data_IF_773720061116
#
_entry.id   IF_773720061116
#
_cell.length_a   1.000
_cell.length_b   1.000
_cell.length_c   1.000
_cell.angle_alpha   90.00
_cell.angle_beta   90.00
_cell.angle_gamma   90.00
#
_symmetry.space_group_name_H-M   'P 1'
#
loop_
_entity.id
_entity.type
_entity.pdbx_description
1 polymer ?
#
# COMPACT_ATOMS: atom_id res chain seq x y z
N UNK A 1 5.09 1.98 -7.90
CA UNK A 1 3.68 1.89 -7.97
C UNK A 1 3.68 3.51 -8.45
N UNK A 2 1.80 3.28 -8.95
CA UNK A 2 1.92 4.68 -9.84
C UNK A 2 0.28 5.06 -9.27
N UNK A 3 0.32 5.84 -8.28
CA UNK A 3 -0.84 6.14 -7.25
C UNK A 3 -1.39 7.35 -8.37
N UNK A 4 -2.57 7.16 -9.18
CA UNK A 4 -3.70 7.65 -9.77
C UNK A 4 -2.58 8.46 -10.37
N UNK A 5 -1.15 8.27 -11.66
CA UNK A 5 -0.76 8.90 -12.21
C UNK A 5 -1.83 9.13 -13.57
N UNK A 6 -2.70 10.12 -13.58
CA UNK A 6 -4.19 10.01 -14.53
C UNK A 6 -3.28 10.45 -15.89
N UNK A 7 -2.50 11.22 -16.28
CA UNK A 7 -1.77 11.96 -17.33
C UNK A 7 -0.46 10.95 -17.63
N UNK A 8 0.14 10.40 -18.68
CA UNK A 8 1.07 9.84 -19.07
C UNK A 8 1.20 9.84 -20.45
N UNK A 9 2.33 10.22 -21.00
CA UNK A 9 3.06 10.08 -22.68
C UNK A 9 2.94 8.74 -22.89
N UNK A 10 2.52 8.79 -23.93
CA UNK A 10 2.25 6.82 -24.60
C UNK A 10 4.37 6.72 -24.31
N UNK A 11 5.41 7.31 -24.57
CA UNK A 11 6.71 6.75 -24.12
C UNK A 11 6.69 6.41 -22.96
N UNK A 12 6.07 6.75 -21.70
CA UNK A 12 6.07 6.45 -20.61
C UNK A 12 5.30 4.72 -20.49
N UNK A 13 4.15 4.68 -20.77
CA UNK A 13 3.43 3.75 -20.87
C UNK A 13 3.93 2.64 -21.36
N UNK A 14 4.97 3.28 -22.75
CA UNK A 14 5.17 1.59 -23.21
C UNK A 14 6.64 1.59 -22.35
N UNK A 15 7.40 2.23 -21.36
CA UNK A 15 7.99 1.39 -20.50
C UNK A 15 7.72 1.02 -19.74
N UNK A 16 6.46 1.66 -18.97
CA UNK A 16 6.01 0.41 -17.91
C UNK A 16 5.39 -0.88 -18.71
N UNK A 17 4.98 -1.04 -19.30
CA UNK A 17 4.84 -1.95 -20.34
C UNK A 17 5.70 -3.13 -20.45
N UNK A 18 7.11 -2.69 -20.77
CA UNK A 18 8.48 -3.08 -21.10
C UNK A 18 9.13 -3.78 -19.54
N UNK A 19 9.00 -2.58 -18.74
CA UNK A 19 9.10 -3.05 -17.68
C UNK A 19 8.68 -4.69 -17.19
N UNK A 20 7.00 -4.00 -16.78
CA UNK A 20 6.06 -5.41 -16.23
C UNK A 20 6.26 -6.74 -17.36
N UNK A 21 6.67 -6.58 -18.10
CA UNK A 21 7.17 -7.86 -19.47
C UNK A 21 8.29 -7.93 -18.94
N UNK A 22 8.95 -7.77 -18.24
CA UNK A 22 10.94 -8.54 -18.48
C UNK A 22 10.38 -8.43 -16.78
N UNK A 23 9.53 -8.60 -16.31
CA UNK A 23 9.49 -9.35 -14.96
C UNK A 23 9.01 -8.51 -13.63
N UNK A 24 9.07 -7.43 -13.76
CA UNK A 24 8.72 -5.98 -12.76
C UNK A 24 6.87 -6.36 -12.50
N UNK A 25 6.79 -5.88 -10.95
CA UNK A 25 5.77 -5.97 -10.37
C UNK A 25 4.97 -4.38 -10.24
N UNK A 26 3.89 -4.17 -10.78
CA UNK A 26 3.25 -2.76 -10.43
C UNK A 26 1.90 -2.93 -9.75
N UNK A 27 1.86 -1.66 -9.00
CA UNK A 27 0.63 -1.64 -8.63
C UNK A 27 0.35 -0.08 -9.02
N UNK A 28 -1.08 0.13 -9.15
CA UNK A 28 -1.55 1.13 -10.18
C UNK A 28 -3.15 1.55 -9.63
N UNK A 29 -3.72 2.70 -9.67
CA UNK A 29 -4.93 2.94 -9.11
C UNK A 29 -5.93 3.83 -9.95
N UNK A 30 -7.04 3.92 -9.79
CA UNK A 30 -7.83 4.84 -10.44
C UNK A 30 -7.39 5.75 -11.84
N UNK A 31 -7.18 6.55 -12.08
CA UNK A 31 -7.41 6.90 -13.64
C UNK A 31 -5.87 7.02 -14.17
N UNK A 32 -4.98 5.81 -13.52
CA UNK A 32 -3.55 5.76 -14.11
C UNK A 32 -4.00 5.64 -15.28
N UNK A 33 -3.03 6.05 -15.99
CA UNK A 33 -3.17 6.36 -17.59
C UNK A 33 -3.92 6.82 -18.54
N UNK A 34 -5.29 7.09 -18.22
CA UNK A 34 -6.52 7.95 -18.88
C UNK A 34 -6.39 8.82 -19.78
N UNK A 35 -5.37 9.64 -19.84
CA UNK A 35 -4.72 11.04 -20.71
C UNK A 35 -3.67 10.98 -20.98
N UNK A 36 -3.27 11.71 -21.50
CA UNK A 36 -1.96 12.25 -22.50
C UNK A 36 -1.69 12.81 -21.32
N UNK A 37 -0.24 13.13 -22.13
CA UNK A 37 0.29 14.55 -21.22
C UNK A 37 -0.41 15.91 -21.55
N UNK A 38 -0.93 16.19 -22.16
CA UNK A 38 -1.46 17.71 -22.35
C UNK A 38 -2.99 17.40 -21.73
N UNK A 39 -3.69 16.38 -21.16
CA UNK A 39 -5.05 15.53 -20.49
C UNK A 39 -6.29 16.03 -21.41
N UNK A 40 -5.78 15.19 -22.58
CA UNK A 40 -6.41 14.81 -23.29
C UNK A 40 -7.17 13.30 -23.07
N UNK A 41 -8.59 13.20 -22.82
CA UNK A 41 -9.02 11.41 -22.57
C UNK A 41 -8.60 10.50 -23.60
N UNK A 42 -7.82 9.34 -23.07
CA UNK A 42 -8.46 8.55 -24.09
C UNK A 42 -9.58 7.24 -23.79
N UNK A 43 -10.11 7.00 -24.80
CA UNK A 43 -11.03 5.92 -25.32
C UNK A 43 -11.07 4.78 -24.36
N UNK A 44 -9.66 4.88 -23.66
CA UNK A 44 -9.45 3.31 -22.83
C UNK A 44 -7.31 4.02 -22.05
N UNK A 45 -7.29 3.05 -20.85
CA UNK A 45 -6.51 3.13 -20.29
C UNK A 45 -5.08 2.94 -21.51
N UNK A 46 -4.28 4.22 -21.41
CA UNK A 46 -3.05 3.40 -21.85
C UNK A 46 -2.22 2.16 -21.79
N UNK A 47 -2.45 1.66 -20.42
CA UNK A 47 -2.27 0.75 -19.96
C UNK A 47 -3.02 -0.47 -19.41
N UNK A 48 -4.61 -0.81 -20.44
CA UNK A 48 -5.52 -1.51 -20.00
C UNK A 48 -4.74 -2.83 -20.07
N UNK A 49 -4.32 -3.39 -21.35
CA UNK A 49 -3.55 -4.50 -21.67
C UNK A 49 -2.60 -4.79 -20.35
N UNK A 50 -1.56 -3.94 -19.65
CA UNK A 50 -0.93 -4.48 -18.32
C UNK A 50 -1.69 -4.42 -17.69
N UNK A 51 -3.12 -3.80 -17.33
CA UNK A 51 -3.93 -3.71 -16.27
C UNK A 51 -4.67 -4.98 -16.17
N UNK A 52 -5.27 -5.64 -17.40
CA UNK A 52 -6.24 -6.86 -17.98
C UNK A 52 -7.80 -6.27 -17.59
N UNK A 53 -7.57 -4.69 -17.32
CA UNK A 53 -8.48 -3.83 -17.50
C UNK A 53 -9.43 -2.77 -18.56
N UNK A 54 -10.21 -2.74 -18.96
CA UNK A 54 -10.60 -1.39 -19.82
C UNK A 54 -11.65 -0.42 -18.96
N UNK A 55 -11.75 0.95 -19.38
CA UNK A 55 -12.17 1.49 -19.02
C UNK A 55 -13.89 1.80 -19.76
N UNK A 56 -14.69 1.62 -18.98
CA UNK A 56 -16.26 1.07 -19.19
C UNK A 56 -17.29 2.45 -19.17
N UNK A 57 -16.60 3.20 -18.66
CA UNK A 57 -17.16 5.42 -18.44
C UNK A 57 -16.51 6.28 -17.30
N UNK A 58 -17.29 7.21 -17.45
CA UNK A 58 -16.77 8.02 -17.05
C UNK A 58 -16.80 7.90 -15.39
N UNK A 59 -15.44 8.78 -14.27
CA UNK A 59 -14.84 8.70 -13.17
C UNK A 59 -17.15 8.80 -12.71
N UNK A 60 -17.22 7.98 -11.10
CA UNK A 60 -17.97 8.30 -10.44
C UNK A 60 -17.22 8.51 -9.29
N UNK A 61 -18.00 9.56 -8.63
CA UNK A 61 -17.75 9.99 -7.01
C UNK A 61 -17.49 11.43 -6.95
N UNK A 62 -17.59 12.28 -5.79
CA UNK A 62 -16.97 11.07 -4.93
C UNK A 62 -18.33 10.61 -3.77
N UNK A 63 -17.77 9.37 -3.60
CA UNK A 63 -19.19 8.95 -2.61
C UNK A 63 -18.80 8.33 -1.14
N UNK A 64 -19.47 8.26 -0.59
CA UNK A 64 -19.02 8.01 1.00
C UNK A 64 -19.32 6.41 1.51
N UNK A 65 -20.25 5.66 0.83
CA UNK A 65 -21.41 5.09 1.20
C UNK A 65 -20.96 3.54 0.19
N UNK A 66 -19.73 3.67 -0.70
CA UNK A 66 -19.46 2.59 -1.40
C UNK A 66 -18.48 1.52 -0.54
N UNK A 67 -18.55 0.09 -1.30
CA UNK A 67 -18.00 -1.20 -1.03
C UNK A 67 -17.31 -1.77 -1.79
N UNK A 68 -16.09 -2.35 -1.66
CA UNK A 68 -16.02 -3.41 -2.29
C UNK A 68 -15.86 -5.19 -1.73
N UNK A 69 -16.75 -6.09 -2.73
CA UNK A 69 -17.35 -7.11 -2.12
C UNK A 69 -16.67 -7.66 -2.35
N UNK A 70 -16.17 -9.07 -1.22
CA UNK A 70 -14.78 -10.28 -1.35
C UNK A 70 -15.45 -11.41 -1.96
N UNK A 71 -15.46 -11.07 -3.54
CA UNK A 71 -15.86 -12.55 -4.02
C UNK A 71 -15.26 -13.99 -4.15
N UNK A 72 -14.23 -13.66 -3.67
CA UNK A 72 -13.00 -15.04 -3.55
C UNK A 72 -11.90 -14.58 -3.11
N UNK A 73 -10.74 -16.18 -2.38
CA UNK A 73 -10.06 -15.31 -1.37
C UNK A 73 -8.51 -15.43 -2.63
N UNK A 74 -7.70 -14.42 -1.92
CA UNK A 74 -6.57 -14.01 -2.63
C UNK A 74 -5.73 -13.41 -1.55
N UNK A 75 -4.47 -13.75 -2.06
CA UNK A 75 -3.58 -13.12 -0.92
C UNK A 75 -3.50 -11.94 -0.48
N UNK A 76 -3.82 -10.93 -1.52
CA UNK A 76 -4.13 -9.46 -0.95
C UNK A 76 -5.31 -9.39 0.42
N UNK A 77 -5.89 -10.32 0.65
CA UNK A 77 -7.24 -10.38 1.35
C UNK A 77 -6.76 -10.93 2.69
N UNK A 78 -5.95 -11.21 2.93
CA UNK A 78 -5.09 -11.78 4.67
C UNK A 78 -5.16 -10.86 5.45
N UNK A 79 -6.06 -11.49 6.58
CA UNK A 79 -6.35 -10.14 7.50
C UNK A 79 -7.60 -9.57 7.18
N UNK A 80 -8.51 -10.38 5.99
CA UNK A 80 -9.97 -9.97 6.09
C UNK A 80 -11.05 -10.78 6.57
N UNK A 81 -10.49 -12.06 7.19
CA UNK A 81 -11.43 -13.34 7.33
C UNK A 81 -12.40 -12.74 8.01
N UNK A 82 -13.62 -13.29 7.95
CA UNK A 82 -15.08 -13.31 8.78
C UNK A 82 -15.66 -12.13 7.79
N UNK A 83 -14.76 -10.76 7.28
CA UNK A 83 -16.17 -10.39 6.50
C UNK A 83 -16.53 -10.45 4.97
N UNK A 84 -17.90 -9.86 4.67
CA UNK A 84 -17.64 -9.89 2.97
C UNK A 84 -17.43 -8.66 2.42
N UNK A 85 -17.30 -7.64 3.23
CA UNK A 85 -17.24 -6.17 2.66
C UNK A 85 -16.00 -5.07 2.58
N UNK A 86 -15.33 -4.65 2.21
CA UNK A 86 -14.25 -3.90 2.43
C UNK A 86 -14.93 -2.04 1.91
N UNK A 87 -14.30 -1.57 3.20
CA UNK A 87 -14.66 0.03 2.31
C UNK A 87 -14.10 0.37 0.40
N UNK A 88 -15.17 0.64 0.15
CA UNK A 88 -15.23 1.36 -1.49
C UNK A 88 -14.01 2.30 -1.34
N UNK A 89 -13.57 2.87 -2.25
CA UNK A 89 -13.10 4.24 -3.16
C UNK A 89 -14.18 5.13 -3.01
N UNK A 90 -13.59 6.50 -2.41
CA UNK A 90 -14.71 7.75 -2.87
C UNK A 90 -14.76 7.83 -4.52
N UNK A 91 -13.89 7.99 -4.97
CA UNK A 91 -14.14 7.94 -6.64
C UNK A 91 -13.61 6.61 -7.57
N UNK A 92 -13.98 6.32 -8.39
CA UNK A 92 -13.72 5.11 -9.17
C UNK A 92 -14.07 5.19 -10.87
N UNK A 93 -13.62 4.54 -11.41
CA UNK A 93 -13.63 4.69 -12.78
C UNK A 93 -14.13 3.10 -13.57
N UNK A 94 -15.75 3.09 -13.77
CA UNK A 94 -16.10 1.91 -13.99
C UNK A 94 -15.13 0.63 -14.94
N UNK A 95 -14.94 0.14 -14.86
CA UNK A 95 -13.87 -0.91 -15.42
C UNK A 95 -14.48 -1.97 -15.93
N UNK A 96 -14.39 -2.91 -16.99
CA UNK A 96 -14.37 -4.24 -17.36
C UNK A 96 -13.35 -4.97 -17.29
N UNK A 97 -12.98 -6.20 -16.97
CA UNK A 97 -11.69 -6.68 -16.59
C UNK A 97 -11.82 -7.88 -18.07
N UNK A 98 -10.54 -8.14 -18.33
CA UNK A 98 -10.54 -9.22 -19.49
C UNK A 98 -11.19 -10.97 -19.20
N UNK A 99 -11.87 -11.20 -20.31
CA UNK A 99 -12.51 -12.42 -19.95
C UNK A 99 -11.83 -13.63 -19.09
N UNK A 100 -10.16 -13.31 -19.17
CA UNK A 100 -10.01 -14.59 -18.09
C UNK A 100 -9.19 -14.16 -16.69
N UNK A 101 -9.52 -12.76 -16.57
CA UNK A 101 -9.57 -12.59 -15.01
C UNK A 101 -10.64 -13.13 -14.23
N UNK A 102 -10.19 -13.48 -13.05
CA UNK A 102 -11.05 -13.66 -12.00
C UNK A 102 -11.39 -12.54 -10.78
N UNK A 103 -12.79 -12.90 -11.12
CA UNK A 103 -13.35 -11.60 -9.99
C UNK A 103 -13.23 -11.88 -8.91
N UNK A 104 -12.24 -11.40 -8.00
CA UNK A 104 -11.75 -11.29 -6.31
C UNK A 104 -12.66 -9.72 -5.82
N UNK A 105 -12.47 -8.93 -5.90
CA UNK A 105 -13.10 -8.08 -5.19
C UNK A 105 -13.97 -7.27 -6.49
N UNK A 106 -15.24 -7.07 -6.19
CA UNK A 106 -16.61 -6.52 -7.29
C UNK A 106 -17.17 -5.41 -6.37
N UNK A 107 -17.36 -4.33 -6.98
CA UNK A 107 -18.28 -2.78 -6.54
C UNK A 107 -19.59 -3.36 -6.23
N UNK A 108 -19.81 -2.73 -4.33
CA UNK A 108 -21.26 -2.40 -4.13
C UNK A 108 -21.50 -0.96 -4.56
N UNK A 109 -22.22 -0.69 -5.28
CA UNK A 109 -23.16 0.91 -5.35
C UNK A 109 -23.13 1.65 -4.19
N UNK A 110 -23.09 2.88 -4.19
CA UNK A 110 -23.01 4.25 -3.75
C UNK A 110 -24.89 3.77 -2.77
N UNK A 111 -25.11 3.80 -1.71
CA UNK A 111 -26.15 4.20 -1.13
C UNK A 111 -26.49 5.47 -0.47
N UNK A 112 -27.06 5.83 -0.09
CA UNK A 112 -27.46 7.16 1.01
C UNK A 112 -27.05 7.03 2.28
N UNK A 113 -26.44 8.08 2.81
CA UNK A 113 -25.85 7.66 4.55
C UNK A 113 -27.64 8.24 5.35
N UNK A 114 -28.58 8.68 4.40
CA UNK A 114 -29.97 9.54 5.43
C UNK A 114 -30.81 9.39 4.16
N UNK A 115 -31.66 8.90 4.29
CA UNK A 115 -32.45 8.73 5.84
C UNK A 115 -32.06 7.49 6.08
N UNK A 116 -32.36 6.92 7.66
CA UNK A 116 -31.99 5.20 7.86
C UNK A 116 -32.40 4.44 7.33
N UNK A 117 -33.96 4.43 6.87
CA UNK A 117 -34.72 3.22 6.04
C UNK A 117 -33.85 3.50 4.84
N UNK A 118 -32.91 4.37 4.19
CA UNK A 118 -32.79 4.20 2.43
C UNK A 118 -31.00 4.01 3.25
N UNK A 119 -30.38 3.27 3.99
CA UNK A 119 -29.12 3.08 4.13
C UNK A 119 -28.74 1.61 4.29
N UNK A 120 -29.00 1.46 2.94
CA UNK A 120 -28.76 -0.15 2.69
C UNK A 120 -28.72 0.02 1.03
N UNK A 121 -27.61 -1.51 0.62
CA UNK A 121 -27.52 -1.57 -1.04
C UNK A 121 -28.64 -2.08 -1.55
N UNK A 122 -29.10 -1.45 -2.22
CA UNK A 122 -29.67 -1.81 -3.35
C UNK A 122 -29.59 -3.13 -4.19
N UNK A 123 -28.06 -3.00 -4.82
CA UNK A 123 -27.15 -3.86 -5.45
C UNK A 123 -25.89 -4.33 -5.00
N UNK A 124 -26.42 -5.12 -4.21
CA UNK A 124 -25.62 -5.89 -3.02
C UNK A 124 -23.85 -6.53 -3.29
N UNK A 125 -24.32 -7.17 -5.02
CA UNK A 125 -23.54 -7.98 -5.76
C UNK A 125 -23.40 -7.22 -7.30
N UNK A 126 -22.26 -7.20 -7.70
CA UNK A 126 -22.04 -6.85 -9.32
C UNK A 126 -21.17 -7.36 -9.79
N UNK A 127 -21.28 -7.40 -11.18
CA UNK A 127 -19.65 -7.96 -11.79
C UNK A 127 -18.90 -7.17 -12.19
N UNK A 128 -18.91 -5.81 -11.78
CA UNK A 128 -17.91 -4.63 -11.76
C UNK A 128 -16.84 -4.68 -11.02
N UNK A 129 -15.38 -4.72 -11.78
CA UNK A 129 -14.85 -5.13 -10.93
C UNK A 129 -13.84 -4.18 -9.87
N UNK A 130 -13.80 -3.95 -8.36
CA UNK A 130 -13.31 -2.61 -7.73
C UNK A 130 -11.80 -3.21 -7.69
N UNK A 131 -11.13 -3.94 -8.11
CA UNK A 131 -9.94 -4.48 -8.91
C UNK A 131 -9.75 -5.48 -9.28
N UNK A 132 -8.64 -5.87 -10.11
CA UNK A 132 -7.83 -6.99 -10.86
C UNK A 132 -6.68 -7.28 -10.57
N UNK A 133 -6.19 -8.40 -10.18
CA UNK A 133 -5.33 -8.90 -10.03
C UNK A 133 -4.47 -9.98 -10.87
N UNK A 134 -3.18 -9.30 -11.65
CA UNK A 134 -2.93 -10.34 -12.77
C UNK A 134 -1.40 -11.25 -12.10
N UNK A 135 -0.99 -12.42 -12.53
CA UNK A 135 0.50 -12.57 -12.40
C UNK A 135 0.71 -13.41 -13.75
N UNK A 136 1.69 -12.84 -14.05
CA UNK A 136 2.68 -13.39 -15.26
C UNK A 136 4.00 -14.37 -14.63
N UNK A 137 4.24 -15.33 -15.17
CA UNK A 137 5.45 -15.72 -14.43
C UNK A 137 6.15 -14.66 -13.19
N UNK A 138 7.06 -13.91 -13.00
CA UNK A 138 7.37 -13.28 -11.49
C UNK A 138 6.67 -11.49 -11.84
N UNK A 139 6.16 -11.66 -12.93
CA UNK A 139 5.48 -10.00 -12.83
C UNK A 139 3.63 -10.41 -12.10
N UNK A 140 3.45 -9.65 -11.05
CA UNK A 140 2.28 -9.74 -10.84
C UNK A 140 2.14 -7.93 -10.65
N UNK A 141 0.42 -7.71 -10.89
CA UNK A 141 -0.15 -6.36 -11.16
C UNK A 141 -1.69 -6.12 -10.42
N UNK A 142 -1.49 -5.40 -9.52
CA UNK A 142 -2.26 -5.16 -9.03
C UNK A 142 -2.82 -3.56 -9.19
N UNK A 143 -4.26 -3.75 -10.15
CA UNK A 143 -4.83 -2.66 -10.47
C UNK A 143 -6.48 -2.18 -10.12
N UNK A 144 -6.35 -1.34 -9.23
CA UNK A 144 -7.75 -1.02 -8.39
C UNK A 144 -8.56 0.29 -9.16
N UNK A 145 -10.10 -0.12 -9.64
CA UNK A 145 -10.43 1.05 -10.31
C UNK A 145 -10.89 2.30 -9.36
N UNK A 146 -10.45 2.32 -8.20
CA UNK A 146 -11.09 3.45 -7.60
C UNK A 146 -9.51 4.27 -6.66
N UNK A 147 -10.13 5.21 -5.61
CA UNK A 147 -9.10 5.75 -5.77
C UNK A 147 -8.54 5.44 -4.16
N UNK A 148 -8.23 4.01 -4.06
CA UNK A 148 -8.35 3.66 -2.17
C UNK A 148 -7.02 4.22 -1.54
N UNK A 149 -6.21 4.81 -2.20
CA UNK A 149 -4.61 5.53 -1.51
C UNK A 149 -5.37 6.90 -1.02
N UNK A 150 -6.04 7.30 -1.76
CA UNK A 150 -6.39 8.80 -1.80
C UNK A 150 -7.65 8.81 -0.78
N UNK A 151 -8.18 8.00 -0.84
CA UNK A 151 -9.44 7.38 0.15
C UNK A 151 -8.94 6.66 1.49
N UNK A 152 -8.08 5.71 1.89
CA UNK A 152 -7.30 5.60 2.83
C UNK A 152 -6.99 7.25 3.45
N UNK A 153 -5.74 7.92 2.79
CA UNK A 153 -5.41 9.33 3.43
C UNK A 153 -6.33 10.16 3.61
N UNK A 154 -7.73 10.28 3.58
CA UNK A 154 -8.83 11.07 3.66
C UNK A 154 -9.73 10.50 5.28
N UNK A 155 -9.98 9.05 5.31
CA UNK A 155 -10.66 8.34 5.90
C UNK A 155 -10.03 8.00 7.02
N UNK A 156 -8.49 8.08 6.99
CA UNK A 156 -7.99 6.95 8.12
C UNK A 156 -8.46 5.75 8.07
N UNK A 157 -9.02 5.21 7.27
CA UNK A 157 -9.60 3.78 7.65
C UNK A 157 -8.58 2.48 7.16
N UNK A 158 -8.50 1.94 8.23
CA UNK A 158 -7.24 0.46 8.66
C UNK A 158 -7.31 -0.49 7.40
N UNK A 159 -8.93 -0.57 7.13
CA UNK A 159 -9.10 -2.13 6.07
C UNK A 159 -8.50 -1.74 4.64
N UNK A 160 -8.29 -0.15 4.37
CA UNK A 160 -7.57 0.63 2.79
C UNK A 160 -6.52 0.74 3.24
N UNK A 161 -5.69 0.59 4.21
CA UNK A 161 -4.19 0.47 4.22
C UNK A 161 -3.52 -0.60 4.72
N UNK A 162 -4.45 -1.68 5.20
CA UNK A 162 -3.97 -3.24 5.10
C UNK A 162 -4.03 -3.99 3.78
N UNK A 163 -5.35 -3.43 3.00
CA UNK A 163 -5.54 -3.98 1.64
C UNK A 163 -4.43 -3.34 0.75
N UNK A 164 -4.06 -2.07 0.86
CA UNK A 164 -2.92 -1.66 0.01
C UNK A 164 -1.17 -2.47 0.28
N UNK A 165 -1.18 -2.70 2.31
CA UNK A 165 -0.03 -3.27 2.59
C UNK A 165 0.38 -4.69 1.80
N UNK A 166 -0.97 -5.59 1.88
CA UNK A 166 -1.14 -7.03 1.42
C UNK A 166 -1.31 -6.94 -0.27
N UNK A 167 -1.34 -5.84 -1.16
CA UNK A 167 -1.19 -5.65 -2.06
C UNK A 167 0.77 -5.40 -2.22
N UNK A 168 1.23 -4.54 -1.92
CA UNK A 168 2.44 -4.26 -1.57
C UNK A 168 3.00 -5.59 -1.56
N UNK A 169 3.24 -6.59 -0.36
CA UNK A 169 3.51 -7.33 -0.22
C UNK A 169 3.37 -8.86 -1.31
N UNK A 170 2.27 -9.09 -1.81
CA UNK A 170 2.02 -9.91 -2.81
C UNK A 170 2.81 -9.32 -3.89
N UNK A 171 3.33 -8.41 -4.24
CA UNK A 171 3.83 -7.95 -5.30
C UNK A 171 5.46 -8.21 -5.45
N UNK A 172 5.73 -8.18 -4.39
CA UNK A 172 7.09 -8.23 -3.81
C UNK A 172 7.40 -10.22 -3.90
N UNK A 173 6.48 -10.70 -3.69
CA UNK A 173 6.42 -12.37 -3.91
C UNK A 173 7.01 -12.71 -2.34
N UNK A 174 6.28 -11.75 -1.63
CA UNK A 174 6.80 -12.11 0.06
C UNK A 174 8.32 -11.44 0.56
N UNK A 175 9.12 -11.28 -0.62
CA UNK A 175 9.96 -11.14 -0.51
C UNK A 175 10.89 -10.23 1.11
N UNK A 176 11.94 -10.98 1.36
CA UNK A 176 12.41 -10.21 2.99
C UNK A 176 12.87 -8.54 3.23
N UNK A 177 11.93 -7.97 3.74
CA UNK A 177 12.15 -6.92 3.41
C UNK A 177 13.77 -6.98 4.47
N UNK A 178 14.22 -5.56 4.15
CA UNK A 178 15.80 -5.11 4.68
C UNK A 178 15.63 -5.17 6.18
N UNK A 179 14.47 -4.08 6.35
CA UNK A 179 13.92 -3.96 8.01
C UNK A 179 12.64 -4.10 8.12
N UNK A 180 12.74 -4.97 9.37
CA UNK A 180 11.33 -4.89 10.02
C UNK A 180 11.49 -4.60 11.40
N UNK A 181 10.31 -3.61 11.84
CA UNK A 181 10.27 -2.89 13.21
C UNK A 181 8.76 -3.38 13.14
N UNK A 182 8.45 -4.03 14.65
CA UNK A 182 7.22 -4.22 15.40
C UNK A 182 7.32 -3.90 16.43
N UNK A 183 6.13 -2.69 16.67
CA UNK A 183 6.34 -2.15 17.87
C UNK A 183 4.76 -1.83 17.83
N UNK A 184 4.01 -1.15 19.18
CA UNK A 184 2.74 0.24 18.92
C UNK A 184 3.79 1.43 18.58
N UNK A 185 2.30 1.86 17.78
CA UNK A 185 2.49 3.20 17.32
C UNK A 185 2.70 3.51 15.93
N UNK A 186 2.57 5.13 15.21
CA UNK A 186 3.14 4.98 14.04
C UNK A 186 4.49 4.85 13.59
N UNK A 187 5.45 4.95 13.32
CA UNK A 187 6.58 5.09 12.53
C UNK A 187 6.63 5.16 11.58
N UNK A 188 7.83 5.86 10.92
CA UNK A 188 8.27 5.96 9.83
C UNK A 188 9.51 5.52 9.49
N UNK A 189 9.88 4.94 8.97
CA UNK A 189 11.82 4.03 8.96
C UNK A 189 12.40 4.62 7.59
N UNK A 190 13.70 4.78 7.94
CA UNK A 190 14.67 4.97 6.93
C UNK A 190 15.94 4.17 7.11
N UNK A 191 16.19 3.59 6.55
CA UNK A 191 17.54 2.74 6.51
C UNK A 191 18.47 2.73 5.67
N UNK A 192 20.00 2.84 5.77
CA UNK A 192 20.65 2.60 4.73
C UNK A 192 22.21 2.34 5.65
N UNK A 193 23.12 2.09 4.09
CA UNK A 193 24.36 1.70 4.32
C UNK A 193 25.04 2.79 4.99
N UNK A 194 25.86 2.80 6.01
CA UNK A 194 26.87 3.70 5.98
C UNK A 194 28.49 3.63 6.17
N UNK A 195 29.00 4.23 5.89
CA UNK A 195 31.02 3.73 6.28
C UNK A 195 30.87 3.28 7.16
N UNK A 196 30.41 3.50 8.69
CA UNK A 196 31.19 2.67 9.98
C UNK A 196 30.15 1.04 9.96
N UNK A 197 28.94 0.89 8.88
CA UNK A 197 28.12 0.33 9.02
C UNK A 197 26.39 0.96 8.73
N UNK A 198 25.84 0.50 9.64
CA UNK A 198 24.30 0.82 8.83
C UNK A 198 23.29 1.49 10.00
N UNK A 199 22.89 2.41 9.40
CA UNK A 199 21.85 3.23 10.37
C UNK A 199 20.51 2.95 10.17
N UNK A 200 19.50 3.01 10.89
CA UNK A 200 17.92 3.07 11.45
C UNK A 200 17.36 4.09 11.74
N UNK A 201 17.10 5.16 10.89
CA UNK A 201 16.11 6.06 11.51
C UNK A 201 14.68 5.54 11.93
N UNK A 202 13.89 5.88 12.97
CA UNK A 202 12.87 5.77 13.25
C UNK A 202 12.24 7.16 13.97
N UNK A 203 11.00 7.96 13.09
CA UNK A 203 10.80 8.75 13.32
C UNK A 203 9.31 8.49 13.64
N UNK A 204 8.92 9.10 14.76
CA UNK A 204 7.65 8.89 15.74
C UNK A 204 6.62 9.71 15.47
N UNK A 205 5.49 9.48 14.43
CA UNK A 205 4.49 10.23 14.01
C UNK A 205 2.92 9.95 14.74
N UNK A 206 3.10 9.04 15.86
CA UNK A 206 2.40 8.95 17.13
C UNK A 206 1.78 9.97 17.68
N UNK A 207 0.18 9.96 17.20
CA UNK A 207 -0.44 11.46 17.99
C UNK A 207 -2.05 10.89 17.76
N UNK A 208 -2.51 11.53 18.84
CA UNK A 208 -4.17 11.38 18.57
C UNK A 208 -4.95 11.65 17.52
N UNK A 209 -4.23 12.61 16.65
CA UNK A 209 -5.12 13.25 15.40
C UNK A 209 -4.04 13.07 14.10
N UNK A 210 -3.32 11.95 14.26
CA UNK A 210 -2.08 11.18 12.85
C UNK A 210 -2.63 12.10 11.81
N UNK A 211 -3.72 11.89 11.29
CA UNK A 211 -4.24 12.07 10.20
C UNK A 211 -4.26 13.65 10.30
N UNK A 212 -3.97 14.47 10.72
CA UNK A 212 -3.59 15.87 11.32
C UNK A 212 -2.80 16.41 11.55
N UNK A 213 -1.98 17.26 10.64
CA UNK A 213 -0.81 17.73 11.04
C UNK A 213 -0.73 18.59 12.50
N UNK A 214 -1.52 18.52 13.13
CA UNK A 214 -1.49 19.47 14.33
C UNK A 214 -0.64 18.72 15.78
N UNK A 215 0.61 18.66 16.00
CA UNK A 215 1.21 18.46 16.26
C UNK A 215 1.37 19.31 17.60
N UNK A 216 0.73 18.98 19.09
CA UNK A 216 0.96 19.71 20.60
C UNK A 216 1.89 19.28 21.33
N UNK A 217 2.47 18.35 21.12
CA UNK A 217 3.63 17.67 21.79
C UNK A 217 3.84 16.13 21.25
N UNK A 218 4.71 15.38 21.77
CA UNK A 218 5.04 14.37 21.64
C UNK A 218 4.83 13.42 22.17
N UNK A 219 4.63 12.37 21.62
CA UNK A 219 3.65 10.91 22.56
C UNK A 219 4.66 9.80 22.55
N UNK A 220 5.57 9.67 23.42
CA UNK A 220 6.40 8.41 23.60
C UNK A 220 5.20 7.04 22.94
N UNK A 221 5.98 6.19 22.24
CA UNK A 221 5.90 5.31 21.58
C UNK A 221 6.60 4.04 22.48
N UNK A 222 5.94 2.59 22.65
CA UNK A 222 6.76 1.76 24.23
C UNK A 222 7.78 0.89 22.67
N UNK A 223 8.38 -0.04 23.25
CA UNK A 223 9.61 -1.11 22.44
C UNK A 223 9.16 -1.47 21.35
N UNK A 224 10.58 -1.00 20.47
CA UNK A 224 10.14 -1.11 19.46
C UNK A 224 11.52 -2.51 18.77
N UNK A 225 10.61 -3.42 18.49
CA UNK A 225 11.47 -4.87 18.09
C UNK A 225 11.86 -4.45 16.55
N UNK A 226 13.61 -4.77 16.74
CA UNK A 226 13.75 -4.37 15.19
C UNK A 226 14.26 -5.65 14.74
N UNK A 227 13.74 -6.06 13.28
CA UNK A 227 15.17 -7.09 12.34
C UNK A 227 15.78 -5.98 11.25
N UNK A 228 17.15 -6.44 11.40
CA UNK A 228 17.81 -5.33 10.46
C UNK A 228 18.52 -6.75 9.42
N UNK A 229 18.64 -6.42 8.52
CA UNK A 229 18.97 -7.64 7.41
C UNK A 229 20.45 -7.00 7.25
N UNK A 230 21.70 -7.32 7.02
CA UNK A 230 22.81 -6.94 6.66
C UNK A 230 23.75 -7.74 5.12
N UNK A 231 24.63 -6.84 4.39
CA UNK A 231 25.20 -7.85 3.16
C UNK A 231 25.89 -9.00 4.03
N UNK A 232 26.13 -10.03 3.18
CA UNK A 232 26.34 -11.15 3.57
C UNK A 232 28.02 -11.21 3.94
N UNK A 233 28.60 -11.73 5.31
CA UNK A 233 29.76 -11.74 5.74
C UNK A 233 30.19 -10.60 6.39
N UNK A 234 29.01 -9.45 6.13
CA UNK A 234 29.31 -8.20 7.56
C UNK A 234 29.28 -8.88 9.06
N UNK A 235 29.98 -8.88 9.85
CA UNK A 235 29.64 -9.17 11.19
C UNK A 235 29.56 -7.29 12.02
N UNK A 236 28.19 -7.27 12.88
CA UNK A 236 27.92 -6.36 13.61
C UNK A 236 28.67 -6.67 14.87
N UNK A 237 29.22 -5.37 15.24
CA UNK A 237 30.41 -5.72 16.87
C UNK A 237 29.31 -4.75 17.98
N UNK A 238 28.55 -3.83 17.26
CA UNK A 238 27.83 -2.73 18.71
C UNK A 238 26.50 -2.11 18.05
N UNK A 239 25.70 -2.49 18.43
CA UNK A 239 24.56 -1.28 18.08
C UNK A 239 24.13 -0.68 19.40
N UNK A 240 23.68 0.90 18.70
CA UNK A 240 23.85 2.44 19.71
C UNK A 240 22.27 2.51 18.91
N UNK A 241 21.72 3.46 20.33
CA UNK A 241 21.09 4.51 20.35
C UNK A 241 21.35 5.57 20.40
N UNK A 242 21.54 6.37 19.07
CA UNK A 242 22.48 7.53 19.02
C UNK A 242 21.89 8.63 19.70
N UNK A 243 20.51 8.82 19.81
CA UNK A 243 19.61 9.98 20.62
C UNK A 243 19.39 9.63 21.86
N UNK A 244 19.01 8.35 22.53
CA UNK A 244 19.38 8.11 23.99
C UNK A 244 20.72 8.02 24.25
N UNK A 245 21.64 7.89 23.46
CA UNK A 245 23.03 7.95 23.80
C UNK A 245 23.31 6.64 24.35
N UNK A 246 22.94 5.43 24.09
CA UNK A 246 22.82 4.21 25.05
C UNK A 246 23.16 3.02 24.27
N UNK A 247 24.33 1.46 24.39
CA UNK A 247 24.32 0.69 23.71
C UNK A 247 23.13 -0.18 23.60
N UNK A 248 22.23 -1.00 22.77
CA UNK A 248 21.41 -1.57 22.73
C UNK A 248 21.92 -3.44 22.65
N UNK A 249 21.22 -3.97 23.59
CA UNK A 249 21.83 -5.35 23.63
C UNK A 249 21.22 -6.22 22.42
N UNK A 250 21.75 -6.86 21.33
CA UNK A 250 22.02 -6.61 20.30
C UNK A 250 22.05 -8.87 20.06
N UNK A 251 21.39 -9.57 18.78
CA UNK A 251 21.81 -10.90 18.45
C UNK A 251 22.10 -10.67 17.08
N UNK A 252 23.09 -11.19 16.43
CA UNK A 252 23.05 -11.92 15.11
C UNK A 252 23.43 -13.09 14.58
N UNK A 253 22.41 -13.42 13.83
CA UNK A 253 21.62 -14.69 12.96
C UNK A 253 22.77 -14.70 11.72
N UNK A 254 23.38 -15.23 11.02
CA UNK A 254 23.46 -15.12 9.56
C UNK A 254 23.49 -13.77 9.18
N UNK A 255 23.00 -13.36 8.32
CA UNK A 255 22.53 -11.93 7.86
C UNK A 255 21.52 -10.85 8.67
N UNK A 256 20.90 -11.26 10.27
CA UNK A 256 19.50 -10.70 10.48
C UNK A 256 20.34 -10.75 11.91
N UNK A 257 20.43 -9.45 11.90
CA UNK A 257 20.67 -8.45 13.35
C UNK A 257 19.40 -8.38 14.05
N UNK A 258 19.19 -8.31 15.40
CA UNK A 258 17.86 -8.26 16.23
C UNK A 258 18.03 -7.61 17.54
N UNK A 259 17.68 -6.66 17.59
CA UNK A 259 17.59 -5.49 18.92
C UNK A 259 16.45 -4.98 19.04
N UNK A 260 15.86 -4.09 20.38
CA UNK A 260 15.14 -3.42 20.50
C UNK A 260 14.99 -2.07 21.03
N UNK A 261 14.85 -1.32 20.65
CA UNK A 261 14.97 0.17 20.39
C UNK A 261 13.34 0.53 22.04
N UNK A 262 13.75 0.65 22.74
CA UNK A 262 12.67 0.44 24.32
C UNK A 262 12.11 1.45 23.81
N UNK A 263 12.06 2.93 23.64
CA UNK A 263 11.40 3.66 23.24
C UNK A 263 11.38 4.81 22.32
N UNK A 264 10.57 5.45 21.97
CA UNK A 264 10.26 6.84 20.73
C UNK A 264 9.84 7.90 21.29
N UNK A 265 10.40 8.65 21.34
CA UNK A 265 9.46 9.78 21.86
C UNK A 265 8.99 10.59 20.56
N UNK A 266 9.86 11.13 19.76
CA UNK A 266 9.47 11.43 18.25
C UNK A 266 10.48 11.35 17.53
N UNK A 267 11.85 10.50 17.70
CA UNK A 267 13.07 10.64 16.53
C UNK A 267 13.91 9.60 17.55
N UNK A 268 14.64 8.27 16.63
CA UNK A 268 15.79 7.87 17.50
C UNK A 268 16.45 7.47 15.93
N UNK A 269 18.01 7.40 16.09
CA UNK A 269 18.62 6.38 15.39
C UNK A 269 19.66 5.24 16.30
N UNK A 270 19.29 3.90 15.32
CA UNK A 270 19.88 2.71 15.88
C UNK A 270 20.91 3.03 14.71
N UNK A 271 22.30 3.06 15.06
CA UNK A 271 23.72 2.39 14.49
C UNK A 271 23.99 1.04 14.70
N UNK A 272 24.21 0.65 13.40
CA UNK A 272 24.92 -0.46 13.43
C UNK A 272 26.27 -0.88 13.14
N UNK A 273 27.47 -1.26 13.92
CA UNK A 273 28.84 -1.26 13.27
C UNK A 273 28.94 -2.48 13.63
#
# INVERSE_FOLDING_TARGET
MIPNAAYLRDAECARIADFVAAGGSLLATFETSLYNEWGDPRPDFALSSVFGASAAGSVIGPFGNSYARIEQTHPVLNGFEGTALLPGAENRVPVRASEKARLILSVVPYYPAFPPEMVFPRTPRTEEPAAVFRQSGKSRVAYFAGDIDRTFWRSGNTDLSLLIQNSVRWLLDDARQPVTVAGEGMTELFAWETAPGYALHILNYNNPNMTRGFVRRFYAIGPQKVEFEVAAGKKITGVRALRAGSDLPFTQRDRTVRFEVPTVVDYEVAALV
#
